data_IF_960998943144
#
_entry.id   IF_960998943144
#
_cell.length_a   1.000
_cell.length_b   1.000
_cell.length_c   1.000
_cell.angle_alpha   90.00
_cell.angle_beta   90.00
_cell.angle_gamma   90.00
#
_symmetry.space_group_name_H-M   'P 1'
#
loop_
_entity.id
_entity.type
_entity.pdbx_description
1 polymer ?
#
# COMPACT_ATOMS: atom_id res chain seq x y z
N UNK A 1 -41.59 34.35 -9.76
CA UNK A 1 -40.55 35.22 -9.42
C UNK A 1 -39.41 34.50 -9.01
N UNK A 2 -38.72 34.25 -10.30
CA UNK A 2 -37.17 33.07 -10.10
C UNK A 2 -36.81 32.28 -9.11
N UNK A 3 -36.55 30.77 -9.80
CA UNK A 3 -35.31 30.38 -9.66
C UNK A 3 -33.72 30.82 -10.23
N UNK A 4 -33.16 30.86 -9.69
CA UNK A 4 -31.68 30.66 -10.10
C UNK A 4 -30.96 29.70 -9.20
N UNK A 5 -30.09 29.10 -10.58
CA UNK A 5 -29.51 29.01 -10.91
C UNK A 5 -28.31 29.11 -9.84
N UNK A 6 -27.11 27.93 -9.52
CA UNK A 6 -25.95 27.36 -10.32
C UNK A 6 -26.11 25.43 -11.11
N UNK A 7 -26.04 25.46 -12.21
CA UNK A 7 -26.34 24.23 -13.03
C UNK A 7 -24.73 25.14 -13.64
N UNK A 8 -23.85 24.06 -13.13
CA UNK A 8 -22.21 24.57 -13.60
C UNK A 8 -21.02 23.35 -12.86
N UNK A 9 -21.06 22.11 -13.97
CA UNK A 9 -20.18 21.85 -14.46
C UNK A 9 -19.95 20.35 -13.13
N UNK A 10 -20.43 19.30 -13.37
CA UNK A 10 -19.88 17.52 -12.63
C UNK A 10 -19.44 16.90 -13.92
N UNK A 11 -18.74 17.54 -15.02
CA UNK A 11 -17.50 17.13 -16.09
C UNK A 11 -16.43 16.66 -15.66
N UNK A 12 -15.87 17.60 -14.68
CA UNK A 12 -14.35 17.03 -13.97
C UNK A 12 -14.04 16.44 -13.01
N UNK A 13 -15.00 15.60 -12.36
CA UNK A 13 -14.65 14.39 -11.47
C UNK A 13 -15.05 13.08 -11.74
N UNK A 14 -14.98 13.10 -13.05
CA UNK A 14 -15.02 11.44 -13.72
C UNK A 14 -13.55 10.81 -14.47
N UNK A 15 -11.98 11.72 -14.01
CA UNK A 15 -10.90 11.25 -14.93
C UNK A 15 -10.11 10.60 -13.72
N UNK A 16 -10.32 10.58 -12.35
CA UNK A 16 -9.19 10.25 -11.42
C UNK A 16 -9.74 9.25 -10.73
N UNK A 17 -10.43 8.43 -11.08
CA UNK A 17 -10.84 7.62 -10.42
C UNK A 17 -10.01 5.96 -10.86
N UNK A 18 -10.55 6.22 -12.45
CA UNK A 18 -9.97 4.74 -12.99
C UNK A 18 -8.28 4.90 -13.33
N UNK A 19 -7.67 6.15 -13.32
CA UNK A 19 -6.31 6.12 -13.60
C UNK A 19 -5.84 6.06 -11.92
N UNK A 20 -6.68 6.01 -10.71
CA UNK A 20 -5.50 5.49 -9.58
C UNK A 20 -5.60 4.03 -9.13
N UNK A 21 -7.07 3.51 -9.81
CA UNK A 21 -7.48 1.93 -9.70
C UNK A 21 -6.17 1.49 -10.41
N UNK A 22 -5.79 1.77 -11.71
CA UNK A 22 -4.85 1.25 -12.85
C UNK A 22 -3.33 1.54 -11.85
N UNK A 23 -3.26 2.60 -11.35
CA UNK A 23 -1.42 2.38 -10.70
C UNK A 23 -1.62 1.90 -9.56
N UNK A 24 -2.49 1.48 -8.68
CA UNK A 24 -2.47 0.36 -8.08
C UNK A 24 -2.63 -1.21 -8.60
N UNK A 25 -3.10 -1.39 -10.15
CA UNK A 25 -2.85 -2.51 -10.18
C UNK A 25 -1.43 -2.75 -10.88
N UNK A 26 -0.41 -1.72 -11.41
CA UNK A 26 0.86 -1.84 -11.66
C UNK A 26 1.54 -1.63 -10.31
N UNK A 27 1.43 -1.12 -9.67
CA UNK A 27 2.18 -1.80 -8.12
C UNK A 27 1.49 -3.18 -7.72
N UNK A 28 0.41 -3.74 -7.49
CA UNK A 28 0.48 -5.24 -7.32
C UNK A 28 1.35 -5.74 -8.50
N UNK A 29 1.68 -5.30 -9.62
CA UNK A 29 2.32 -6.62 -10.73
C UNK A 29 3.72 -5.89 -10.82
N UNK A 30 3.97 -5.03 -10.22
CA UNK A 30 5.71 -4.86 -9.85
C UNK A 30 5.79 -5.69 -8.15
N UNK A 31 5.04 -5.78 -7.73
CA UNK A 31 4.89 -6.61 -6.41
C UNK A 31 5.14 -7.99 -6.71
N UNK A 32 3.89 -8.69 -7.34
CA UNK A 32 4.27 -10.11 -7.45
C UNK A 32 5.46 -10.30 -8.44
N UNK A 33 5.57 -9.35 -8.75
CA UNK A 33 6.85 -9.75 -10.00
C UNK A 33 8.13 -9.91 -8.92
N UNK A 34 8.33 -9.17 -7.68
CA UNK A 34 9.07 -8.69 -6.90
C UNK A 34 10.49 -7.61 -7.32
N UNK A 35 9.87 -6.53 -8.30
CA UNK A 35 10.71 -5.78 -8.77
C UNK A 35 10.48 -4.69 -8.28
N UNK A 36 11.96 -3.90 -8.03
CA UNK A 36 11.90 -2.51 -6.65
C UNK A 36 11.42 -2.85 -5.29
N UNK A 37 11.36 -4.00 -4.86
CA UNK A 37 10.69 -4.27 -3.43
C UNK A 37 11.91 -3.82 -2.73
N UNK A 38 12.12 -2.90 -1.69
CA UNK A 38 13.26 -2.52 -1.02
C UNK A 38 13.04 -2.74 0.10
N UNK A 39 12.06 -3.36 1.02
CA UNK A 39 12.03 -4.11 2.34
C UNK A 39 11.78 -5.69 2.52
N UNK A 40 11.66 -5.94 3.60
CA UNK A 40 11.43 -7.47 3.56
C UNK A 40 11.42 -7.66 5.25
N UNK A 41 9.58 -8.11 5.17
CA UNK A 41 8.77 -8.13 6.37
C UNK A 41 9.08 -9.77 6.92
N UNK A 42 8.96 -9.96 8.01
CA UNK A 42 9.60 -11.45 8.30
C UNK A 42 8.34 -11.30 9.55
N UNK A 43 7.28 -12.49 9.63
CA UNK A 43 6.67 -13.11 10.57
C UNK A 43 6.61 -14.20 11.08
N UNK A 44 7.19 -14.82 12.27
CA UNK A 44 7.22 -16.56 12.15
C UNK A 44 8.50 -16.85 10.85
N UNK A 45 7.51 -17.95 9.93
CA UNK A 45 8.08 -18.57 9.11
C UNK A 45 7.56 -17.68 7.89
N UNK A 46 7.05 -16.70 7.93
CA UNK A 46 6.78 -16.08 6.83
C UNK A 46 7.81 -15.10 6.57
N UNK A 47 8.13 -14.69 5.46
CA UNK A 47 9.11 -13.47 4.76
C UNK A 47 8.42 -13.17 3.54
N UNK A 48 8.46 -11.85 3.27
CA UNK A 48 7.72 -11.31 2.35
C UNK A 48 8.39 -10.08 1.61
N UNK A 49 9.04 -9.87 0.03
CA UNK A 49 9.22 -8.40 -0.04
C UNK A 49 8.27 -7.65 -0.06
N UNK A 50 8.20 -6.54 0.09
CA UNK A 50 7.57 -5.06 -0.19
C UNK A 50 8.12 -3.95 -0.36
N UNK A 51 7.42 -2.99 -1.07
CA UNK A 51 7.51 -1.52 -1.35
C UNK A 51 7.23 -0.97 0.02
N UNK A 52 8.37 -0.26 0.83
CA UNK A 52 8.37 0.76 1.93
C UNK A 52 7.22 1.90 1.36
N UNK A 53 7.32 2.68 0.57
CA UNK A 53 6.53 3.36 -0.03
C UNK A 53 4.90 2.82 -0.19
N UNK A 54 4.41 1.56 -0.52
CA UNK A 54 3.25 1.43 -0.57
C UNK A 54 2.55 1.13 1.10
N UNK A 55 3.82 0.30 2.23
CA UNK A 55 3.41 0.34 3.05
C UNK A 55 3.54 1.62 4.71
N UNK A 56 3.99 2.50 3.81
CA UNK A 56 3.98 4.02 4.56
C UNK A 56 2.61 5.11 3.97
N UNK A 57 2.39 4.40 2.93
CA UNK A 57 0.82 5.31 2.57
C UNK A 57 -0.18 4.65 3.23
N UNK A 58 -0.22 3.20 3.27
CA UNK A 58 -1.01 2.80 4.27
C UNK A 58 -1.37 2.78 5.49
N UNK A 59 0.23 3.12 6.13
CA UNK A 59 -0.03 3.32 7.91
C UNK A 59 1.12 3.91 8.16
N UNK A 60 0.51 5.10 9.02
CA UNK A 60 1.69 5.94 9.58
C UNK A 60 2.79 5.52 10.75
N UNK A 61 2.55 3.84 11.24
CA UNK A 61 3.57 3.03 11.65
C UNK A 61 5.15 3.11 11.05
N UNK A 62 4.17 2.67 9.50
CA UNK A 62 5.06 1.98 8.80
C UNK A 62 6.17 3.70 7.96
N UNK A 63 5.37 4.47 8.26
CA UNK A 63 5.77 6.15 7.72
C UNK A 63 6.43 6.11 8.81
N UNK A 64 6.27 5.98 10.17
CA UNK A 64 7.73 6.72 11.20
C UNK A 64 8.52 5.22 11.26
N UNK A 65 8.29 3.86 11.28
CA UNK A 65 9.56 3.35 11.56
C UNK A 65 10.35 3.46 9.85
N UNK A 66 10.12 3.68 8.91
CA UNK A 66 10.90 3.70 7.38
C UNK A 66 11.46 5.00 7.66
N UNK A 67 10.90 6.06 8.24
CA UNK A 67 11.33 7.46 8.18
C UNK A 67 12.83 7.67 8.57
N UNK A 68 12.78 6.77 9.83
CA UNK A 68 14.01 6.85 11.26
C UNK A 68 14.83 6.08 10.04
N UNK A 69 14.84 5.21 9.70
CA UNK A 69 15.96 3.99 9.32
C UNK A 69 16.14 4.63 7.70
N UNK A 70 15.29 5.42 7.08
CA UNK A 70 16.25 6.10 5.92
C UNK A 70 17.19 7.09 6.16
N UNK A 71 18.29 6.15 5.69
CA UNK A 71 19.64 6.98 6.79
C UNK A 71 20.84 6.26 7.00
N UNK A 72 20.28 5.13 7.22
CA UNK A 72 21.20 3.31 7.82
C UNK A 72 21.36 2.66 6.72
N UNK A 73 22.22 2.26 6.45
CA UNK A 73 23.16 1.12 5.26
C UNK A 73 22.37 0.29 5.69
N UNK A 74 22.00 0.08 6.84
CA UNK A 74 21.55 -1.56 7.26
C UNK A 74 20.32 -1.88 6.74
N UNK A 75 20.60 -3.25 5.85
CA UNK A 75 19.42 -3.44 5.38
C UNK A 75 17.75 -3.67 5.78
N UNK A 76 16.99 -3.00 5.05
CA UNK A 76 15.36 -2.59 5.37
C UNK A 76 14.43 -4.43 5.82
N UNK A 77 15.20 -4.78 7.01
CA UNK A 77 14.65 -5.71 6.78
C UNK A 77 13.78 -5.80 8.55
N UNK A 78 12.41 -6.49 8.43
CA UNK A 78 11.50 -5.89 9.58
C UNK A 78 10.72 -6.92 9.87
N UNK A 79 11.22 -7.09 11.21
CA UNK A 79 10.61 -8.32 11.94
C UNK A 79 9.55 -8.22 12.57
N UNK A 80 8.39 -8.85 12.86
CA UNK A 80 7.18 -8.24 13.57
C UNK A 80 6.72 -9.89 13.99
N UNK A 81 7.31 -9.71 15.46
CA UNK A 81 7.07 -10.85 16.11
C UNK A 81 5.99 -11.32 17.13
N UNK A 82 5.08 -10.03 17.21
CA UNK A 82 3.54 -10.37 17.45
C UNK A 82 2.63 -10.34 16.59
N UNK A 83 3.14 -10.80 15.17
CA UNK A 83 2.13 -10.97 14.11
C UNK A 83 1.77 -12.11 13.61
N UNK A 84 1.10 -13.10 13.44
CA UNK A 84 1.10 -14.48 12.71
C UNK A 84 1.32 -14.49 11.58
N UNK A 85 1.91 -15.36 11.01
CA UNK A 85 2.26 -15.21 9.49
C UNK A 85 1.36 -15.29 8.62
N UNK A 86 0.28 -15.65 8.53
CA UNK A 86 -1.05 -15.37 7.71
C UNK A 86 -1.26 -14.51 7.60
N UNK A 87 -1.48 -13.98 8.72
CA UNK A 87 -2.12 -12.51 9.10
C UNK A 87 -1.51 -11.22 8.40
N UNK A 88 -0.52 -11.40 8.70
CA UNK A 88 1.15 -10.60 7.59
C UNK A 88 0.50 -10.64 6.40
N UNK A 89 0.40 -11.71 5.67
CA UNK A 89 0.32 -12.16 4.53
C UNK A 89 -0.51 -11.65 4.01
N UNK A 90 -2.00 -11.76 4.53
CA UNK A 90 -3.35 -11.24 4.30
C UNK A 90 -3.55 -10.11 4.05
N UNK A 91 -2.76 -9.46 5.04
CA UNK A 91 -2.59 -7.53 5.11
C UNK A 91 -1.99 -7.19 4.34
N UNK A 92 -1.17 -7.72 3.56
CA UNK A 92 0.56 -7.16 2.91
C UNK A 92 -0.25 -7.33 1.76
N UNK A 93 -1.06 -8.42 1.48
CA UNK A 93 -1.57 -8.60 -0.23
C UNK A 93 -3.00 -7.68 0.30
N UNK A 94 -3.85 -7.28 0.79
CA UNK A 94 -4.60 -6.03 0.84
C UNK A 94 -4.30 -5.08 0.64
N UNK A 95 -3.00 -4.58 1.15
CA UNK A 95 -2.13 -3.67 0.63
C UNK A 95 -2.39 -3.06 -0.73
N UNK A 96 -1.72 -4.16 -2.00
CA UNK A 96 -1.79 -4.01 -2.85
C UNK A 96 -3.07 -4.18 -3.61
N UNK A 97 -3.85 -5.19 -3.25
CA UNK A 97 -5.29 -5.80 -4.04
C UNK A 97 -6.27 -5.39 -3.72
N UNK A 98 -6.30 -4.52 -2.48
CA UNK A 98 -7.52 -3.93 -2.37
C UNK A 98 -8.16 -4.42 -1.31
N UNK A 99 -8.00 -6.26 -1.09
CA UNK A 99 -8.60 -6.80 -0.81
C UNK A 99 -8.43 -7.82 0.45
N UNK A 100 -9.08 -7.91 1.33
CA UNK A 100 -8.83 -8.80 2.60
C UNK A 100 -9.56 -9.89 2.54
N UNK A 101 -9.12 -10.98 2.58
CA UNK A 101 -9.15 -12.46 2.97
C UNK A 101 -8.90 -13.36 4.17
N UNK A 102 -9.77 -13.37 4.96
CA UNK A 102 -9.51 -13.65 6.58
C UNK A 102 -10.13 -15.53 6.62
N UNK A 103 -9.08 -16.29 6.31
CA UNK A 103 -9.49 -17.87 6.06
C UNK A 103 -9.72 -18.51 7.53
#
# INVERSE_FOLDING_TARGET
RKRSLCQEDDENACISLGMVDEQARRMCSMWERGVHCDVTLKAGQCTLAAHSVVLMAWSDWFATFFEDRFGDTGGNDVELTEVEADALRAVVTAMYRREICLT
#
